data_IF_288057241436
#
_entry.id   IF_288057241436
#
_cell.length_a   1.000
_cell.length_b   1.000
_cell.length_c   1.000
_cell.angle_alpha   90.00
_cell.angle_beta   90.00
_cell.angle_gamma   90.00
#
_symmetry.space_group_name_H-M   'P 1'
#
loop_
_entity.id
_entity.type
_entity.pdbx_description
1 polymer ?
#
# COMPACT_ATOMS: atom_id res chain seq x y z
N UNK A 1 8.63 -38.30 -40.73
CA UNK A 1 7.39 -37.31 -40.69
C UNK A 1 7.58 -36.98 -39.38
N UNK A 2 7.39 -35.80 -39.29
CA UNK A 2 7.33 -34.51 -38.22
C UNK A 2 5.39 -34.67 -37.94
N UNK A 3 5.33 -35.01 -37.06
CA UNK A 3 3.86 -34.26 -36.26
C UNK A 3 3.46 -32.52 -36.42
N UNK A 4 3.04 -32.43 -37.23
CA UNK A 4 2.50 -31.00 -36.74
C UNK A 4 2.21 -30.65 -35.32
N UNK A 5 3.56 -29.66 -34.64
CA UNK A 5 3.25 -29.14 -33.28
C UNK A 5 1.79 -28.14 -34.07
N UNK A 6 0.65 -28.61 -33.40
CA UNK A 6 -0.57 -27.12 -32.84
C UNK A 6 0.21 -26.37 -32.78
N UNK A 7 0.18 -25.15 -33.41
CA UNK A 7 0.45 -23.91 -32.74
C UNK A 7 0.00 -23.69 -31.18
N UNK A 8 1.14 -23.54 -30.42
CA UNK A 8 0.02 -23.29 -28.86
C UNK A 8 -1.20 -22.26 -29.15
N UNK A 9 -1.85 -22.49 -28.84
CA UNK A 9 -3.32 -21.97 -28.32
C UNK A 9 -2.74 -20.79 -27.62
N UNK A 10 -2.08 -19.55 -28.62
CA UNK A 10 -2.34 -18.60 -27.34
C UNK A 10 -3.22 -17.83 -26.90
N UNK A 11 -3.55 -17.99 -25.62
CA UNK A 11 -4.86 -17.36 -24.94
C UNK A 11 -5.51 -15.95 -25.41
N UNK A 12 -6.39 -15.89 -26.08
CA UNK A 12 -7.18 -14.42 -26.08
C UNK A 12 -6.91 -13.67 -24.96
N UNK A 13 -5.50 -12.90 -24.67
CA UNK A 13 -5.57 -11.85 -23.49
C UNK A 13 -6.58 -10.94 -24.09
N UNK A 14 -7.76 -10.72 -23.42
CA UNK A 14 -7.95 -9.61 -22.64
C UNK A 14 -7.55 -9.41 -21.74
N UNK A 15 -6.20 -8.12 -21.60
CA UNK A 15 -5.66 -7.60 -20.82
C UNK A 15 -6.48 -7.51 -19.60
N UNK A 16 -6.19 -8.34 -18.55
CA UNK A 16 -6.83 -8.19 -17.64
C UNK A 16 -6.26 -6.69 -16.63
N UNK A 17 -7.17 -6.17 -15.84
CA UNK A 17 -7.04 -5.01 -14.99
C UNK A 17 -5.38 -4.82 -14.53
N UNK A 18 -4.73 -6.22 -13.84
CA UNK A 18 -3.25 -6.09 -13.76
C UNK A 18 -2.49 -5.90 -15.02
N UNK A 19 -3.17 -6.33 -16.23
CA UNK A 19 -1.88 -6.32 -17.13
C UNK A 19 -1.73 -4.51 -17.58
N UNK A 20 -2.70 -4.01 -17.46
CA UNK A 20 -2.86 -2.63 -17.88
C UNK A 20 -2.14 -1.82 -16.34
N UNK A 21 -2.16 -1.88 -15.19
CA UNK A 21 -1.75 -1.69 -14.31
C UNK A 21 0.18 -1.71 -14.80
N UNK A 22 0.49 -2.95 -14.87
CA UNK A 22 1.91 -3.18 -15.06
C UNK A 22 2.47 -2.27 -16.03
N UNK A 23 1.28 -2.13 -17.46
CA UNK A 23 1.80 -1.53 -18.60
C UNK A 23 1.49 0.19 -18.02
N UNK A 24 0.66 0.64 -17.47
CA UNK A 24 0.63 2.07 -16.87
C UNK A 24 2.26 2.35 -15.68
N UNK A 25 2.60 1.23 -15.09
CA UNK A 25 3.99 1.51 -14.08
C UNK A 25 5.19 1.48 -15.27
N UNK A 26 5.08 1.20 -16.30
CA UNK A 26 5.88 1.29 -17.46
C UNK A 26 6.30 1.76 -18.23
N UNK A 27 4.90 2.22 -18.42
CA UNK A 27 4.77 3.86 -19.39
C UNK A 27 4.35 5.51 -18.56
N UNK A 28 4.84 5.40 -17.37
CA UNK A 28 4.88 6.80 -16.62
C UNK A 28 6.14 7.71 -17.51
N UNK A 29 5.10 9.04 -17.49
CA UNK A 29 5.59 10.44 -18.15
C UNK A 29 7.25 10.07 -17.55
N UNK A 30 8.49 10.57 -18.64
CA UNK A 30 9.77 10.26 -18.37
C UNK A 30 9.85 12.03 -17.38
N UNK A 31 9.24 11.81 -16.10
CA UNK A 31 9.84 13.05 -15.00
C UNK A 31 9.70 12.96 -13.82
N UNK A 32 10.95 13.24 -13.18
CA UNK A 32 11.63 12.61 -11.62
C UNK A 32 10.72 12.50 -11.18
N UNK A 33 9.77 13.41 -10.49
CA UNK A 33 8.66 13.23 -9.79
C UNK A 33 7.26 12.93 -10.11
N UNK A 34 6.24 12.02 -10.33
CA UNK A 34 5.13 12.08 -10.36
C UNK A 34 4.08 12.03 -9.40
N UNK A 35 3.12 13.07 -10.25
CA UNK A 35 2.22 13.14 -8.65
C UNK A 35 0.69 12.63 -9.67
N UNK A 36 -0.41 12.38 -8.65
CA UNK A 36 -1.65 12.08 -8.84
C UNK A 36 -2.16 10.27 -9.85
N UNK A 37 -1.36 9.57 -9.77
CA UNK A 37 -0.97 8.24 -10.60
C UNK A 37 -1.12 7.11 -9.44
N UNK A 38 -0.53 7.69 -8.32
CA UNK A 38 -1.05 6.06 -7.03
C UNK A 38 -1.96 6.73 -5.98
N UNK A 39 -2.19 5.86 -5.32
CA UNK A 39 -3.27 6.06 -4.24
C UNK A 39 -3.09 5.05 -3.39
N UNK A 40 -3.22 5.65 -1.97
CA UNK A 40 -3.39 4.32 -1.06
C UNK A 40 -4.44 4.58 -0.50
N UNK A 41 -5.32 3.73 -0.23
CA UNK A 41 -7.01 3.81 0.18
C UNK A 41 -6.73 2.98 1.99
N UNK A 42 -7.79 3.34 2.67
CA UNK A 42 -8.03 3.43 4.02
C UNK A 42 -7.76 2.09 4.57
N UNK A 43 -7.57 1.05 3.44
CA UNK A 43 -7.78 -0.51 3.22
C UNK A 43 -6.37 -1.23 3.64
N UNK A 44 -5.40 0.04 3.31
CA UNK A 44 -4.30 -0.56 2.64
C UNK A 44 -3.96 -1.28 1.45
N UNK A 45 -4.95 -0.61 0.35
CA UNK A 45 -5.27 -1.07 -1.03
C UNK A 45 -4.22 0.13 -1.97
N UNK A 46 -3.29 -0.57 -2.72
CA UNK A 46 -3.09 0.59 -3.51
C UNK A 46 -3.66 0.40 -5.06
N UNK A 47 -3.91 1.61 -5.68
CA UNK A 47 -4.73 1.91 -6.74
C UNK A 47 -3.82 2.85 -7.33
N UNK A 48 -3.94 2.99 -9.24
CA UNK A 48 -3.34 3.39 -10.14
C UNK A 48 -4.44 3.83 -10.87
N UNK A 49 -4.08 5.53 -11.35
CA UNK A 49 -5.08 6.28 -11.89
C UNK A 49 -6.80 5.64 -11.44
N UNK A 50 -7.13 5.41 -10.10
CA UNK A 50 -8.13 4.94 -9.57
C UNK A 50 -9.04 3.64 -9.97
N UNK A 51 -7.63 2.72 -10.66
CA UNK A 51 -7.92 1.16 -10.35
C UNK A 51 -7.19 0.75 -9.45
N UNK A 52 -7.73 -0.25 -9.22
CA UNK A 52 -7.48 -1.13 -7.86
C UNK A 52 -6.02 -1.86 -8.24
N UNK A 53 -4.94 -1.99 -7.63
CA UNK A 53 -3.67 -2.90 -7.78
C UNK A 53 -3.92 -4.22 -6.92
N UNK A 54 -4.21 -5.42 -7.49
CA UNK A 54 -4.67 -6.75 -6.94
C UNK A 54 -3.54 -7.68 -7.31
N UNK A 55 -2.57 -7.60 -8.28
CA UNK A 55 -1.78 -8.94 -8.46
C UNK A 55 -0.74 -8.78 -7.61
N UNK A 56 -0.13 -9.52 -6.58
CA UNK A 56 0.92 -9.61 -5.37
C UNK A 56 2.15 -9.22 -5.70
N UNK A 57 2.85 -9.18 -7.01
CA UNK A 57 4.07 -9.08 -7.52
C UNK A 57 4.16 -7.69 -7.82
N UNK A 58 3.29 -6.87 -8.06
CA UNK A 58 2.99 -5.33 -7.90
C UNK A 58 2.74 -4.85 -7.04
N UNK A 59 2.13 -5.31 -5.96
CA UNK A 59 1.97 -4.82 -4.67
C UNK A 59 3.18 -5.39 -3.87
N UNK A 60 3.56 -6.22 -4.14
CA UNK A 60 4.93 -6.66 -3.67
C UNK A 60 6.30 -5.50 -3.82
N UNK A 61 6.23 -5.36 -4.65
CA UNK A 61 7.25 -4.18 -5.77
C UNK A 61 6.94 -2.94 -5.35
N UNK A 62 5.91 -2.29 -5.09
CA UNK A 62 5.20 -1.21 -4.75
C UNK A 62 5.63 -1.26 -2.71
N UNK A 63 5.56 -2.07 -2.26
CA UNK A 63 5.56 -2.59 -1.01
C UNK A 63 6.92 -2.43 -0.68
N UNK A 64 7.82 -2.73 -1.14
CA UNK A 64 9.08 -2.74 -1.67
C UNK A 64 10.16 -1.40 -1.40
N UNK A 65 9.59 -0.85 -2.20
CA UNK A 65 10.44 0.36 -2.83
C UNK A 65 9.62 1.66 -1.91
N UNK A 66 8.88 1.52 -0.99
CA UNK A 66 8.08 2.70 -0.63
C UNK A 66 8.75 3.50 0.33
N UNK A 67 8.81 4.51 0.88
CA UNK A 67 10.15 5.57 0.71
C UNK A 67 8.94 6.67 1.45
N UNK A 68 10.02 7.66 2.56
CA UNK A 68 9.15 9.00 2.33
C UNK A 68 10.83 9.86 2.28
N UNK A 69 10.04 11.32 1.79
CA UNK A 69 11.36 12.48 1.68
C UNK A 69 11.64 13.33 2.42
N UNK A 70 11.88 14.25 2.96
CA UNK A 70 12.96 15.06 4.11
C UNK A 70 11.88 15.64 4.57
N UNK A 71 10.58 16.11 3.34
CA UNK A 71 9.21 16.43 3.68
C UNK A 71 8.23 15.32 4.28
N UNK A 72 8.41 14.79 4.30
CA UNK A 72 7.44 13.30 4.86
C UNK A 72 6.50 13.23 3.76
N UNK A 73 6.65 13.29 2.49
CA UNK A 73 5.57 12.82 1.92
C UNK A 73 6.56 11.84 1.17
N UNK A 74 5.57 10.37 0.92
CA UNK A 74 5.69 9.08 0.78
C UNK A 74 5.30 8.71 -0.79
N UNK A 75 6.41 8.23 -0.82
CA UNK A 75 6.56 7.77 -2.29
C UNK A 75 6.76 6.69 -3.09
N UNK A 76 6.21 5.89 -4.25
CA UNK A 76 6.85 4.77 -4.71
C UNK A 76 8.10 4.51 -5.49
N UNK A 77 9.42 4.63 -5.11
CA UNK A 77 10.48 4.43 -5.80
C UNK A 77 10.39 3.59 -7.44
N UNK A 78 10.44 3.80 -8.31
CA UNK A 78 10.43 3.08 -9.96
C UNK A 78 11.43 3.53 -10.39
N UNK A 79 12.39 3.06 -10.39
CA UNK A 79 13.78 2.94 -11.23
C UNK A 79 14.52 4.29 -10.61
N UNK A 80 14.51 5.27 -11.50
CA UNK A 80 15.03 6.48 -11.51
C UNK A 80 13.70 7.52 -11.05
N UNK A 81 12.55 7.17 -10.72
CA UNK A 81 11.71 8.16 -10.83
C UNK A 81 10.81 7.85 -9.67
N UNK A 82 10.26 8.80 -9.02
CA UNK A 82 9.49 9.02 -7.55
C UNK A 82 8.18 9.20 -8.25
N UNK A 83 6.80 8.05 -7.82
CA UNK A 83 5.91 8.04 -7.53
C UNK A 83 5.24 8.16 -6.46
N UNK A 84 4.83 9.69 -6.11
CA UNK A 84 3.97 10.28 -4.99
C UNK A 84 2.97 9.69 -4.78
N UNK A 85 2.36 9.53 -3.53
CA UNK A 85 1.56 8.37 -3.01
C UNK A 85 0.29 9.73 -2.81
N UNK A 86 -0.63 9.82 -3.12
CA UNK A 86 -2.04 10.25 -2.33
C UNK A 86 -2.64 9.62 -1.36
N UNK A 87 -2.97 9.88 -0.15
CA UNK A 87 -2.66 9.23 0.64
C UNK A 87 -4.75 9.25 1.14
N UNK A 88 -5.06 8.22 1.25
CA UNK A 88 -6.79 8.45 1.86
C UNK A 88 -6.77 8.82 3.16
N UNK A 89 -5.86 8.47 4.16
CA UNK A 89 -5.41 8.74 5.78
C UNK A 89 -4.10 8.78 5.83
N UNK A 90 -3.16 7.72 6.04
CA UNK A 90 -1.72 7.58 6.74
C UNK A 90 -0.93 7.27 5.75
N UNK A 91 -0.03 7.30 5.32
CA UNK A 91 0.98 6.77 4.84
C UNK A 91 1.54 5.10 5.23
N UNK A 92 0.82 4.87 6.64
CA UNK A 92 0.82 3.39 6.66
C UNK A 92 -0.78 2.92 7.35
N UNK A 93 -1.14 2.05 6.52
CA UNK A 93 -2.37 1.11 6.88
C UNK A 93 -2.25 0.42 7.77
N UNK A 94 -2.57 0.27 9.50
CA UNK A 94 -2.20 -0.51 10.10
C UNK A 94 -3.36 -1.63 10.85
N UNK A 95 -2.97 -2.97 11.14
CA UNK A 95 -3.50 -3.47 11.66
C UNK A 95 -3.85 -4.79 12.46
N UNK A 96 -4.72 -4.92 13.11
CA UNK A 96 -4.36 -6.09 14.37
C UNK A 96 -3.72 -7.52 14.08
N UNK A 97 -2.77 -7.75 14.38
CA UNK A 97 -1.84 -8.97 14.16
C UNK A 97 -3.04 -10.32 14.39
N UNK A 98 -2.69 -11.24 13.50
CA UNK A 98 -3.33 -12.49 13.46
C UNK A 98 -3.05 -13.21 14.80
N UNK A 99 -1.74 -12.79 15.60
CA UNK A 99 -1.39 -13.33 17.03
C UNK A 99 -1.00 -12.25 17.69
N UNK A 100 -0.95 -12.05 19.31
CA UNK A 100 0.09 -11.16 19.63
C UNK A 100 -0.62 -9.79 20.23
N UNK A 101 0.12 -8.38 20.30
CA UNK A 101 0.04 -7.30 20.24
C UNK A 101 0.93 -6.92 19.07
N UNK A 102 1.52 -6.82 18.36
CA UNK A 102 2.46 -6.26 17.44
C UNK A 102 1.93 -6.19 16.47
N UNK A 103 1.26 -4.80 16.07
CA UNK A 103 0.39 -4.33 15.19
C UNK A 103 1.35 -4.75 13.49
N UNK A 104 0.62 -4.87 12.66
CA UNK A 104 1.14 -5.20 11.22
C UNK A 104 0.70 -3.93 10.36
N UNK A 105 1.53 -3.28 9.09
CA UNK A 105 1.65 -2.43 8.49
C UNK A 105 0.88 -3.34 7.01
N UNK A 106 0.49 -2.86 6.20
CA UNK A 106 -0.25 -3.51 4.82
C UNK A 106 1.25 -3.56 4.45
N UNK A 107 2.12 -3.38 4.35
CA UNK A 107 3.79 -3.44 3.42
C UNK A 107 4.12 -4.96 3.78
N UNK A 108 2.90 -5.94 4.83
CA UNK A 108 3.59 -7.28 5.12
C UNK A 108 4.65 -6.91 6.25
N UNK A 109 5.02 -6.05 6.83
CA UNK A 109 5.58 -5.81 7.64
C UNK A 109 5.31 -5.03 8.97
N UNK A 110 6.18 -5.67 10.40
CA UNK A 110 5.13 -5.28 11.67
C UNK A 110 5.51 -3.57 11.88
N UNK A 111 4.21 -2.79 12.07
CA UNK A 111 4.81 -1.47 12.37
C UNK A 111 6.17 -0.90 13.81
N UNK A 112 6.34 -2.23 14.72
CA UNK A 112 7.49 -1.71 15.63
C UNK A 112 6.46 -1.04 16.68
N UNK A 113 7.52 -0.59 17.56
CA UNK A 113 6.64 0.33 18.90
C UNK A 113 5.68 1.33 18.48
N UNK A 114 4.41 2.05 18.95
CA UNK A 114 3.36 2.45 19.06
C UNK A 114 4.17 3.32 20.17
N UNK A 115 4.66 4.86 19.67
CA UNK A 115 4.90 6.16 20.47
C UNK A 115 3.75 6.48 20.90
N UNK A 116 2.69 7.30 20.51
CA UNK A 116 1.63 7.74 20.46
C UNK A 116 0.63 7.50 19.64
N UNK A 117 -0.58 7.84 20.19
CA UNK A 117 -2.04 7.39 19.83
C UNK A 117 -3.11 8.76 19.72
N UNK A 118 -3.52 9.05 18.80
CA UNK A 118 -4.95 10.11 18.75
C UNK A 118 -5.94 9.15 17.90
N UNK A 119 -7.18 10.03 18.55
CA UNK A 119 -8.43 9.76 17.70
C UNK A 119 -8.58 11.19 16.95
N UNK A 120 -9.37 11.04 16.15
CA UNK A 120 -9.69 11.99 14.79
C UNK A 120 -11.21 12.40 15.33
N UNK A 121 -11.81 13.33 15.03
CA UNK A 121 -13.14 13.89 14.88
C UNK A 121 -14.25 12.62 14.08
N UNK A 122 -13.90 12.01 13.05
CA UNK A 122 -14.71 10.79 12.83
C UNK A 122 -14.71 9.70 13.65
N UNK A 123 -13.81 9.44 14.50
CA UNK A 123 -13.32 7.83 15.42
C UNK A 123 -12.19 7.30 14.78
N UNK A 124 -11.51 7.64 14.33
CA UNK A 124 -10.44 7.27 13.29
C UNK A 124 -9.09 7.44 14.55
N UNK A 125 -8.43 5.79 14.48
CA UNK A 125 -7.39 5.86 15.35
C UNK A 125 -6.33 5.85 14.53
N UNK A 126 -5.51 7.09 14.92
CA UNK A 126 -3.85 7.62 14.65
C UNK A 126 -3.20 7.21 15.24
N UNK A 127 -1.65 6.37 14.75
CA UNK A 127 -0.85 5.97 15.50
C UNK A 127 0.73 6.20 14.98
N UNK A 128 1.81 6.77 15.82
CA UNK A 128 2.74 7.03 15.37
C UNK A 128 3.99 5.96 15.48
N UNK A 129 4.40 5.19 14.85
CA UNK A 129 4.93 4.08 15.02
C UNK A 129 6.42 4.09 14.19
N UNK A 130 7.33 3.00 14.96
CA UNK A 130 8.67 2.95 14.29
C UNK A 130 8.78 3.30 12.71
N UNK A 131 7.81 2.87 11.81
CA UNK A 131 7.86 3.21 10.58
C UNK A 131 7.30 4.72 10.06
N UNK A 132 7.16 5.05 11.01
CA UNK A 132 6.17 6.11 10.31
C UNK A 132 4.58 6.19 11.07
N UNK A 133 3.78 7.50 10.79
CA UNK A 133 2.36 7.09 10.92
C UNK A 133 1.79 6.88 10.25
N UNK A 134 0.86 6.45 10.79
CA UNK A 134 -0.35 5.31 10.68
C UNK A 134 -1.42 5.21 10.90
N UNK A 135 -2.69 4.73 10.40
CA UNK A 135 -3.86 4.87 10.10
C UNK A 135 -4.64 3.35 10.63
N UNK A 136 -5.06 3.17 11.96
CA UNK A 136 -5.54 1.98 12.10
C UNK A 136 -7.81 1.41 11.38
N UNK A 137 -7.16 0.51 10.21
CA UNK A 137 -8.49 -0.19 9.82
C UNK A 137 -9.47 -0.37 10.69
N UNK A 138 -10.45 0.34 10.60
CA UNK A 138 -12.07 0.24 11.32
C UNK A 138 -12.32 -0.70 11.55
N UNK A 139 -12.21 -2.10 11.21
CA UNK A 139 -12.04 -3.36 11.85
C UNK A 139 -11.70 -3.86 13.18
N UNK A 140 -10.87 -3.09 13.22
CA UNK A 140 -9.51 -2.84 14.39
C UNK A 140 -9.70 -2.31 15.52
N UNK A 141 -10.74 -1.25 15.41
CA UNK A 141 -11.19 -0.72 16.47
C UNK A 141 -10.94 -1.08 17.98
N UNK A 142 -12.03 -2.20 18.24
CA UNK A 142 -12.14 -2.70 19.74
C UNK A 142 -10.74 -3.14 19.96
N UNK A 143 -10.28 -4.10 18.69
CA UNK A 143 -8.75 -4.89 19.61
C UNK A 143 -8.08 -3.71 19.90
N UNK A 144 -7.82 -2.51 19.73
CA UNK A 144 -7.10 -1.62 19.96
C UNK A 144 -7.30 -0.88 21.09
N UNK A 145 -8.33 -0.55 21.35
CA UNK A 145 -9.40 0.23 22.64
C UNK A 145 -9.19 -0.74 23.74
N UNK A 146 -9.61 -1.72 23.90
CA UNK A 146 -8.51 -2.80 24.72
C UNK A 146 -7.20 -2.59 24.96
N UNK A 147 -6.56 -2.50 24.12
CA UNK A 147 -5.15 -2.34 24.78
C UNK A 147 -4.72 -0.58 25.24
N UNK A 148 -5.31 0.26 25.03
CA UNK A 148 -4.78 1.93 25.11
C UNK A 148 -5.39 1.81 26.55
N UNK A 149 -4.33 1.70 27.12
CA UNK A 149 -4.31 2.21 28.28
C UNK A 149 -4.47 4.06 29.01
N UNK A 150 -5.25 4.48 28.97
CA UNK A 150 -5.56 5.95 29.39
C UNK A 150 -4.30 6.05 31.00
N UNK A 151 -3.70 6.60 30.72
CA UNK A 151 -2.75 7.19 31.87
C UNK A 151 -3.07 8.87 32.21
N UNK A 152 -4.06 8.86 32.93
CA UNK A 152 -3.99 10.35 33.07
C UNK A 152 -3.03 11.11 33.76
#
# INVERSE_FOLDING_TARGET
MSAASEPPIEPSFEPSIEDWARRALQRWPNVPHLYGWLRLDRRGRWLIRGELITRPQIIETIAANYAFDARGCWYFQNGPQRGYMALDAAPLILSAPADGDALDTHLAKPAGKVSRVALDEGGGLWMVTQRGPGWLTDRDLDWALARISTTD
#
